data_IF_010264246489
#
_entry.id   IF_010264246489
#
_cell.length_a   1.000
_cell.length_b   1.000
_cell.length_c   1.000
_cell.angle_alpha   90.00
_cell.angle_beta   90.00
_cell.angle_gamma   90.00
#
_symmetry.space_group_name_H-M   'P 1'
#
loop_
_entity.id
_entity.type
_entity.pdbx_description
1 polymer ?
#
# COMPACT_ATOMS: atom_id res chain seq x y z
N UNK A 1 -19.08 11.67 -4.60
CA UNK A 1 -18.37 10.08 -4.54
C UNK A 1 -19.71 9.33 -3.92
N UNK A 2 -19.67 8.06 -4.48
CA UNK A 2 -20.24 6.75 -3.63
C UNK A 2 -19.47 6.22 -2.66
N UNK A 3 -19.11 6.16 -1.31
CA UNK A 3 -18.03 5.92 -1.12
C UNK A 3 -18.46 4.83 0.28
N UNK A 4 -18.24 3.80 0.23
CA UNK A 4 -18.02 2.50 1.68
C UNK A 4 -17.58 3.25 2.65
N UNK A 5 -18.31 3.63 3.51
CA UNK A 5 -17.74 4.18 4.87
C UNK A 5 -17.10 3.57 5.55
N UNK A 6 -17.24 2.39 5.80
CA UNK A 6 -16.76 1.25 6.45
C UNK A 6 -14.88 1.05 5.92
N UNK A 7 -14.60 1.50 5.43
CA UNK A 7 -13.29 1.48 4.94
C UNK A 7 -12.13 2.92 5.15
N UNK A 8 -13.38 4.04 5.81
CA UNK A 8 -12.89 4.84 5.82
C UNK A 8 -13.25 5.60 7.03
N UNK A 9 -12.80 5.50 8.50
CA UNK A 9 -12.85 5.81 9.59
C UNK A 9 -13.17 7.19 10.10
N UNK A 10 -12.38 8.48 9.29
CA UNK A 10 -12.57 9.70 9.42
C UNK A 10 -14.30 9.92 8.87
N UNK A 11 -14.67 8.83 7.75
CA UNK A 11 -15.51 9.62 7.15
C UNK A 11 -17.22 8.99 7.73
N UNK A 12 -17.01 7.78 8.22
CA UNK A 12 -17.45 7.33 8.82
C UNK A 12 -18.08 8.16 10.22
N UNK A 13 -17.24 8.60 10.77
CA UNK A 13 -17.01 9.36 12.26
C UNK A 13 -18.27 10.92 11.58
N UNK A 14 -17.16 11.63 10.33
CA UNK A 14 -18.11 12.81 10.17
C UNK A 14 -19.67 12.54 9.63
N UNK A 15 -20.04 11.59 8.68
CA UNK A 15 -21.24 11.33 8.41
C UNK A 15 -22.19 11.28 9.62
N UNK A 16 -21.56 10.29 10.67
CA UNK A 16 -22.00 10.79 12.10
C UNK A 16 -22.79 11.47 12.59
N UNK A 17 -21.64 12.34 13.04
CA UNK A 17 -21.61 13.64 13.82
C UNK A 17 -23.05 14.68 12.44
N UNK A 18 -22.82 14.57 11.31
CA UNK A 18 -23.11 15.85 10.44
C UNK A 18 -24.59 15.22 10.72
N UNK A 19 -24.96 13.51 10.86
CA UNK A 19 -26.37 13.49 10.65
C UNK A 19 -27.28 13.53 12.24
N UNK A 20 -26.62 14.00 12.96
CA UNK A 20 -27.21 14.40 14.59
C UNK A 20 -27.70 16.30 13.89
N UNK A 21 -26.50 16.76 12.93
CA UNK A 21 -27.21 18.01 12.49
C UNK A 21 -28.31 18.46 11.93
N UNK A 22 -28.13 17.44 10.78
CA UNK A 22 -28.98 17.41 9.19
C UNK A 22 -29.73 16.18 9.52
N UNK A 23 -30.39 15.49 10.06
CA UNK A 23 -31.27 14.06 10.08
C UNK A 23 -31.41 13.74 8.63
N UNK A 24 -32.18 14.43 7.87
CA UNK A 24 -32.60 14.31 6.73
C UNK A 24 -31.71 14.74 5.58
N UNK A 25 -30.39 15.04 5.79
CA UNK A 25 -29.37 14.87 4.39
C UNK A 25 -28.75 13.74 4.06
N UNK A 26 -28.82 13.10 2.96
CA UNK A 26 -28.22 12.49 2.29
C UNK A 26 -26.54 13.12 1.37
N UNK A 27 -26.19 14.35 1.35
CA UNK A 27 -25.10 14.85 0.88
C UNK A 27 -24.40 15.67 1.81
N UNK A 28 -22.92 15.08 1.64
CA UNK A 28 -22.09 15.69 2.96
C UNK A 28 -20.68 15.98 2.29
N UNK A 29 -20.51 17.41 2.61
CA UNK A 29 -19.59 18.03 2.16
C UNK A 29 -18.50 17.91 3.49
N UNK A 30 -17.53 17.15 3.26
CA UNK A 30 -15.93 17.44 4.34
C UNK A 30 -15.13 18.42 3.50
N UNK A 31 -14.18 18.91 4.65
CA UNK A 31 -12.73 19.92 4.35
C UNK A 31 -12.30 18.64 3.28
N UNK A 32 -11.29 19.58 2.41
CA UNK A 32 -10.60 19.37 1.41
C UNK A 32 -9.31 19.06 1.85
N UNK A 33 -8.85 17.44 1.63
CA UNK A 33 -7.41 16.40 2.09
C UNK A 33 -6.79 16.40 0.90
N UNK A 34 -5.08 16.95 1.08
CA UNK A 34 -4.46 16.15 -0.29
C UNK A 34 -4.32 14.83 -0.30
N UNK A 35 -4.74 14.54 -1.68
CA UNK A 35 -4.09 13.33 -2.26
C UNK A 35 -5.57 12.15 -1.94
N UNK A 36 -6.82 12.78 -1.54
CA UNK A 36 -7.95 12.51 -1.40
C UNK A 36 -8.38 11.05 -2.48
N UNK A 37 -8.65 11.85 -3.54
CA UNK A 37 -8.99 11.19 -4.85
C UNK A 37 -8.12 9.62 -5.17
N UNK A 38 -6.65 10.18 -4.95
CA UNK A 38 -6.16 8.87 -5.07
C UNK A 38 -5.82 8.14 -3.64
N UNK A 39 -6.23 8.36 -2.77
CA UNK A 39 -6.27 7.19 -1.61
C UNK A 39 -7.68 6.79 -1.81
N UNK A 40 -8.13 7.36 -2.01
CA UNK A 40 -10.41 6.83 -2.21
C UNK A 40 -9.94 5.55 -3.80
N UNK A 41 -9.59 6.00 -4.34
CA UNK A 41 -9.15 4.88 -6.03
C UNK A 41 -8.50 3.53 -5.44
N UNK A 42 -7.36 3.92 -4.39
CA UNK A 42 -6.50 2.65 -4.38
C UNK A 42 -7.07 1.53 -3.07
N UNK A 43 -8.19 2.34 -2.31
CA UNK A 43 -9.18 1.14 -1.96
C UNK A 43 -10.13 0.43 -2.41
N UNK A 44 -10.07 1.35 -3.85
CA UNK A 44 -11.41 0.32 -4.55
C UNK A 44 -10.63 -0.63 -5.47
N UNK A 45 -9.34 -0.27 -5.84
CA UNK A 45 -8.87 -1.10 -6.85
C UNK A 45 -7.37 -1.75 -6.43
N UNK A 46 -7.64 -1.89 -5.56
CA UNK A 46 -5.96 -2.46 -4.60
C UNK A 46 -4.49 -0.97 -4.86
N UNK A 47 -3.96 -1.58 -3.43
CA UNK A 47 -2.49 -0.73 -3.24
C UNK A 47 -1.30 -0.18 -4.38
N UNK A 48 -1.67 -1.50 -5.12
CA UNK A 48 -0.43 -1.33 -6.54
C UNK A 48 -0.85 -0.24 -7.54
N UNK A 49 -2.09 0.53 -7.23
CA UNK A 49 -2.45 2.08 -7.99
C UNK A 49 -1.37 2.91 -8.03
N UNK A 50 -1.16 3.01 -6.39
CA UNK A 50 0.13 4.41 -6.19
C UNK A 50 0.81 4.46 -6.68
N UNK A 51 1.44 3.24 -7.24
CA UNK A 51 2.48 3.28 -7.70
C UNK A 51 2.61 3.96 -9.53
N UNK A 52 1.37 3.46 -10.10
CA UNK A 52 1.31 4.11 -11.37
C UNK A 52 0.53 5.38 -11.36
N UNK A 53 -0.49 6.15 -10.15
CA UNK A 53 -1.01 7.18 -10.55
C UNK A 53 -0.58 8.40 -10.06
N UNK A 54 0.30 8.22 -8.87
CA UNK A 54 1.08 8.93 -8.26
C UNK A 54 3.23 9.17 -9.73
N UNK A 55 3.08 10.81 -9.11
CA UNK A 55 4.52 10.90 -10.13
C UNK A 55 5.74 9.72 -8.90
N UNK A 56 6.81 10.27 -9.37
CA UNK A 56 7.77 9.67 -8.68
C UNK A 56 8.62 10.67 -7.60
N UNK A 57 7.76 11.39 -6.87
CA UNK A 57 7.83 12.30 -6.25
C UNK A 57 7.86 11.83 -4.32
N UNK A 58 8.64 11.90 -3.47
CA UNK A 58 8.83 11.20 -2.24
C UNK A 58 7.69 11.83 -1.72
N UNK A 59 7.78 13.24 -1.87
CA UNK A 59 6.95 14.13 -0.88
C UNK A 59 5.53 13.96 -0.98
N UNK A 60 4.87 13.74 -2.51
CA UNK A 60 3.81 12.84 -2.53
C UNK A 60 3.75 11.74 -1.72
N UNK A 61 4.29 11.10 -2.19
CA UNK A 61 4.19 9.86 -0.57
C UNK A 61 3.88 10.03 0.53
N UNK A 62 4.80 10.80 1.37
CA UNK A 62 4.63 11.18 2.16
C UNK A 62 3.15 11.90 2.41
N UNK A 63 2.62 12.76 1.71
CA UNK A 63 1.35 13.18 1.70
C UNK A 63 0.29 12.15 1.41
N UNK A 64 0.23 11.13 0.81
CA UNK A 64 -0.50 10.12 0.75
C UNK A 64 -0.37 9.54 2.48
N UNK A 65 1.04 9.16 2.88
CA UNK A 65 0.43 8.28 4.37
C UNK A 65 0.46 9.41 5.17
N UNK A 66 0.21 10.68 5.67
CA UNK A 66 -0.51 11.50 6.34
C UNK A 66 -1.85 11.50 5.66
N UNK A 67 -2.41 11.77 4.70
CA UNK A 67 -3.64 11.34 4.54
C UNK A 67 -4.43 10.08 4.60
N UNK A 68 -3.46 9.07 4.54
CA UNK A 68 -3.68 7.34 5.40
C UNK A 68 -4.23 8.22 6.96
N UNK A 69 -3.08 8.34 7.66
CA UNK A 69 -3.27 8.45 8.90
C UNK A 69 -4.30 9.49 9.20
N UNK A 70 -4.78 10.88 8.77
CA UNK A 70 -5.60 11.34 8.98
C UNK A 70 -6.99 10.90 8.55
N UNK A 71 -7.01 10.23 7.09
CA UNK A 71 -8.37 9.24 7.38
C UNK A 71 -8.54 8.06 8.41
N UNK A 72 -7.53 7.46 9.06
CA UNK A 72 -7.73 6.66 9.96
C UNK A 72 -7.64 5.16 8.86
N UNK A 73 -7.39 4.76 7.75
CA UNK A 73 -7.32 4.12 6.75
C UNK A 73 -5.72 3.02 6.96
N UNK A 74 -6.28 1.98 7.25
CA UNK A 74 -5.47 0.54 7.71
C UNK A 74 -4.35 0.58 6.55
N UNK A 75 -3.73 1.16 5.91
CA UNK A 75 -2.48 1.35 5.05
C UNK A 75 -1.78 -0.48 5.04
N UNK A 76 -1.79 -1.12 6.09
CA UNK A 76 -0.92 -2.66 5.91
C UNK A 76 -2.40 -3.34 5.60
N UNK A 77 -3.88 -3.08 5.75
CA UNK A 77 -5.09 -4.05 5.69
C UNK A 77 -4.83 -5.19 6.26
N UNK A 78 -4.63 -4.98 7.59
CA UNK A 78 -4.51 -5.94 8.88
C UNK A 78 -3.18 -6.65 8.92
N UNK A 79 -2.51 -6.52 7.95
CA UNK A 79 -1.49 -7.22 7.59
C UNK A 79 -0.24 -6.99 8.67
N UNK A 80 0.52 -8.04 9.32
CA UNK A 80 1.66 -7.59 10.06
C UNK A 80 2.70 -7.61 8.74
N UNK A 81 4.26 -7.14 9.29
CA UNK A 81 4.99 -6.90 8.43
C UNK A 81 5.56 -8.73 8.21
N UNK A 82 5.40 -9.16 8.87
CA UNK A 82 5.62 -10.49 8.55
C UNK A 82 5.36 -11.34 7.27
N UNK A 83 4.01 -11.15 7.37
CA UNK A 83 3.20 -11.44 6.54
C UNK A 83 3.46 -10.47 4.93
N UNK A 84 3.59 -8.92 5.21
CA UNK A 84 4.00 -8.31 4.19
C UNK A 84 5.38 -9.29 3.27
N UNK A 85 6.16 -9.49 4.04
CA UNK A 85 7.54 -10.18 3.48
C UNK A 85 7.27 -11.76 3.04
N UNK A 86 6.32 -12.56 3.33
CA UNK A 86 5.82 -13.65 2.65
C UNK A 86 5.11 -13.01 1.21
N UNK A 87 4.23 -12.20 1.20
CA UNK A 87 3.45 -11.88 -0.08
C UNK A 87 4.25 -10.92 -0.97
N UNK A 88 5.51 -10.38 -0.26
CA UNK A 88 6.37 -9.52 -1.60
C UNK A 88 7.24 -11.19 -2.17
N UNK A 89 7.36 -12.12 -2.06
CA UNK A 89 7.77 -13.57 -2.52
C UNK A 89 6.76 -14.38 -3.14
N UNK A 90 5.66 -13.98 -3.42
CA UNK A 90 4.50 -14.72 -4.02
C UNK A 90 4.69 -14.53 -5.70
N UNK A 91 5.26 -13.65 -6.21
CA UNK A 91 5.48 -14.03 -7.38
C UNK A 91 7.00 -14.58 -7.61
N UNK A 92 7.45 -15.38 -6.83
CA UNK A 92 8.32 -16.40 -7.51
C UNK A 92 7.64 -17.73 -8.13
N UNK A 93 8.15 -18.10 -9.47
CA UNK A 93 7.20 -19.31 -9.83
C UNK A 93 7.73 -20.40 -8.87
N UNK A 94 7.08 -21.49 -8.74
CA UNK A 94 6.70 -22.66 -8.09
C UNK A 94 6.48 -23.98 -9.07
N UNK A 95 7.11 -24.80 -8.31
CA UNK A 95 7.23 -26.06 -9.40
C UNK A 95 6.39 -27.10 -8.60
N UNK A 96 5.02 -27.80 -8.64
CA UNK A 96 4.35 -28.92 -8.38
C UNK A 96 4.68 -30.25 -8.90
N UNK A 97 5.10 -31.15 -8.53
CA UNK A 97 5.45 -32.75 -8.80
C UNK A 97 3.72 -33.17 -9.07
N UNK A 98 3.27 -32.69 -10.40
CA UNK A 98 2.04 -33.88 -10.48
C UNK A 98 2.39 -35.01 -11.81
N UNK A 99 2.12 -35.79 -11.81
CA UNK A 99 2.26 -37.45 -12.25
C UNK A 99 4.00 -37.43 -12.98
N UNK A 100 4.57 -37.29 -12.02
CA UNK A 100 5.83 -37.60 -12.43
C UNK A 100 6.47 -36.20 -13.28
N UNK A 101 5.89 -35.53 -13.37
CA UNK A 101 6.50 -34.25 -14.05
C UNK A 101 6.13 -32.75 -13.19
N UNK A 102 7.67 -32.39 -12.98
CA UNK A 102 7.40 -30.76 -12.94
C UNK A 102 6.40 -29.98 -13.29
N UNK A 103 5.43 -29.36 -13.13
CA UNK A 103 4.68 -28.15 -13.33
C UNK A 103 4.74 -26.93 -12.69
N UNK A 104 5.07 -25.72 -13.69
CA UNK A 104 4.92 -24.63 -13.29
C UNK A 104 4.00 -23.96 -12.47
N UNK A 105 3.84 -23.46 -11.56
CA UNK A 105 2.50 -22.41 -10.92
C UNK A 105 3.16 -21.06 -10.77
N UNK A 106 2.71 -20.57 -11.83
CA UNK A 106 2.78 -18.69 -11.75
C UNK A 106 2.49 -18.08 -10.83
N UNK A 107 3.66 -17.50 -9.97
CA UNK A 107 3.63 -16.85 -8.27
C UNK A 107 2.47 -15.46 -9.17
N UNK A 108 2.30 -15.27 -7.93
CA UNK A 108 1.38 -14.28 -7.94
C UNK A 108 1.79 -12.67 -7.71
N UNK A 109 2.23 -12.29 -8.94
CA UNK A 109 2.83 -11.05 -9.04
C UNK A 109 1.81 -9.56 -8.58
N UNK A 110 0.51 -9.92 -8.36
CA UNK A 110 -0.41 -9.20 -7.92
C UNK A 110 -0.33 -8.40 -6.72
N UNK A 111 -0.30 -10.08 -5.75
CA UNK A 111 -0.32 -9.74 -4.29
C UNK A 111 1.47 -9.27 -3.89
N UNK A 112 2.40 -9.63 -4.62
CA UNK A 112 3.98 -9.28 -4.15
C UNK A 112 3.80 -7.79 -4.76
N UNK A 113 3.64 -6.77 -5.94
CA UNK A 113 3.26 -5.71 -5.71
C UNK A 113 2.18 -5.15 -5.07
N UNK A 114 1.73 -5.11 -4.19
CA UNK A 114 0.66 -5.12 -3.37
C UNK A 114 1.20 -4.97 -1.96
N UNK A 115 2.30 -5.77 -1.60
CA UNK A 115 3.20 -5.78 -0.89
C UNK A 115 4.24 -5.11 -1.39
N UNK A 116 4.62 -4.88 -2.27
CA UNK A 116 6.16 -3.78 -2.54
C UNK A 116 5.43 -2.16 -1.39
N UNK A 117 4.09 -1.52 -2.07
CA UNK A 117 3.84 -0.80 -1.42
C UNK A 117 3.53 -0.97 -0.02
N UNK A 118 3.00 -1.42 0.71
CA UNK A 118 2.72 -2.01 1.71
C UNK A 118 4.05 -1.51 2.83
N UNK A 119 4.89 -2.48 2.10
CA UNK A 119 6.59 -2.23 2.81
C UNK A 119 7.20 -0.89 2.80
N UNK A 120 6.71 -0.19 1.27
CA UNK A 120 6.84 1.74 1.05
C UNK A 120 6.44 2.09 2.31
N UNK A 121 4.99 1.77 2.82
CA UNK A 121 3.92 2.35 3.56
C UNK A 121 4.89 2.24 4.74
N UNK A 122 4.98 1.43 5.35
CA UNK A 122 5.61 0.93 6.60
C UNK A 122 7.41 2.01 7.13
N UNK A 123 8.38 1.91 5.51
CA UNK A 123 9.15 2.66 5.66
C UNK A 123 8.90 4.21 6.08
N UNK A 124 7.86 4.75 5.33
CA UNK A 124 7.46 6.14 5.16
C UNK A 124 6.99 6.58 6.77
N UNK A 125 5.76 5.90 6.84
CA UNK A 125 5.09 5.96 8.24
C UNK A 125 6.28 6.03 9.34
N UNK A 126 6.84 5.23 9.28
CA UNK A 126 8.19 5.08 10.20
C UNK A 126 7.28 3.53 11.51
N UNK A 127 6.90 3.01 11.11
CA UNK A 127 5.53 2.81 12.06
C UNK A 127 6.47 0.90 12.00
N UNK A 128 8.07 1.09 12.26
CA UNK A 128 8.53 -0.10 12.23
C UNK A 128 8.72 -0.48 13.51
N UNK A 129 8.65 -1.59 14.51
CA UNK A 129 7.89 -1.94 15.74
C UNK A 129 9.25 -1.48 16.46
N UNK A 130 10.21 -2.98 15.75
CA UNK A 130 11.47 -3.20 16.42
C UNK A 130 12.63 -2.03 15.45
N UNK A 131 12.88 -0.97 15.92
CA UNK A 131 13.51 -0.20 14.69
C UNK A 131 14.95 -1.20 14.26
N UNK A 132 15.65 -1.70 14.86
CA UNK A 132 16.78 -2.00 14.29
C UNK A 132 16.72 -3.14 13.71
N UNK A 133 16.13 -3.92 13.63
CA UNK A 133 15.44 -5.63 12.92
C UNK A 133 14.29 -5.53 11.92
N UNK A 134 13.22 -4.30 12.13
CA UNK A 134 12.07 -3.95 10.92
C UNK A 134 12.71 -3.22 10.09
N UNK A 135 13.95 -2.48 10.52
CA UNK A 135 14.93 -1.75 9.68
C UNK A 135 15.90 -2.63 8.85
N UNK A 136 16.49 -3.76 9.06
CA UNK A 136 17.26 -4.65 8.49
C UNK A 136 16.59 -5.20 7.31
N UNK A 137 15.21 -5.74 7.93
CA UNK A 137 14.38 -6.17 6.83
C UNK A 137 13.72 -5.26 5.69
N UNK A 138 13.35 -4.06 5.87
CA UNK A 138 13.31 -3.31 4.96
C UNK A 138 14.60 -2.95 3.84
N UNK A 139 15.33 -2.53 4.35
CA UNK A 139 16.51 -2.80 3.27
C UNK A 139 16.98 -3.77 2.49
N UNK A 140 16.89 -5.23 3.29
CA UNK A 140 16.67 -6.27 2.43
C UNK A 140 15.72 -6.65 1.38
N UNK A 141 14.46 -5.62 1.65
CA UNK A 141 13.28 -5.90 1.34
C UNK A 141 13.55 -4.88 -0.29
N UNK A 142 13.99 -3.58 -0.03
CA UNK A 142 14.43 -3.17 -1.25
C UNK A 142 15.74 -3.87 -1.39
N UNK A 143 16.74 -4.56 -1.11
CA UNK A 143 17.39 -5.17 -2.27
C UNK A 143 17.13 -5.68 -2.68
N UNK A 144 15.79 -6.53 -2.16
CA UNK A 144 15.01 -8.01 -3.41
C UNK A 144 14.63 -7.28 -4.60
N UNK A 145 13.76 -6.21 -4.13
CA UNK A 145 12.68 -5.74 -5.20
C UNK A 145 13.24 -5.20 -6.01
N UNK A 146 14.46 -4.26 -5.80
CA UNK A 146 14.93 -3.18 -7.19
C UNK A 146 15.70 -3.96 -8.61
N UNK A 147 16.22 -5.44 -8.01
CA UNK A 147 16.81 -6.51 -8.86
C UNK A 147 15.50 -7.02 -10.15
N UNK A 148 14.62 -6.86 -9.56
CA UNK A 148 13.37 -7.90 -10.17
C UNK A 148 12.42 -6.77 -11.20
N UNK A 149 12.76 -6.40 -12.73
CA UNK A 149 12.24 -5.26 -13.61
C UNK A 149 11.28 -6.35 -13.62
N UNK A 150 10.90 -7.54 -14.12
CA UNK A 150 9.77 -8.15 -14.63
C UNK A 150 8.55 -8.92 -14.00
N UNK A 151 8.79 -7.87 -12.20
CA UNK A 151 7.65 -8.38 -11.37
C UNK A 151 7.27 -6.69 -10.63
N UNK A 152 8.73 -5.79 -10.67
CA UNK A 152 8.65 -4.99 -9.69
C UNK A 152 8.70 -3.65 -11.01
N UNK A 153 7.64 -2.58 -11.14
CA UNK A 153 7.87 -2.03 -12.29
C UNK A 153 9.00 -0.60 -11.89
N UNK A 154 9.32 0.02 -13.36
CA UNK A 154 10.23 1.27 -12.97
C UNK A 154 10.01 2.31 -11.89
N UNK A 155 8.47 2.40 -11.76
CA UNK A 155 8.53 3.99 -10.55
C UNK A 155 8.70 2.81 -9.46
N UNK A 156 7.76 2.29 -8.93
CA UNK A 156 8.40 1.28 -7.52
C UNK A 156 9.76 1.02 -7.29
N UNK A 157 10.31 0.79 -7.92
CA UNK A 157 11.50 0.47 -7.89
C UNK A 157 12.99 1.77 -7.56
N UNK A 158 12.65 2.88 -8.45
CA UNK A 158 12.79 4.09 -8.24
C UNK A 158 13.00 4.74 -7.00
N UNK A 159 11.23 4.82 -6.86
CA UNK A 159 10.63 5.30 -5.29
C UNK A 159 11.43 4.96 -3.92
N UNK A 160 11.52 3.28 -4.00
CA UNK A 160 12.24 2.74 -2.88
C UNK A 160 13.78 3.11 -3.00
N UNK A 161 14.50 3.30 -4.18
CA UNK A 161 15.69 3.71 -3.62
C UNK A 161 16.10 4.98 -3.51
N UNK A 162 15.00 5.88 -3.85
CA UNK A 162 15.20 7.50 -3.32
C UNK A 162 15.16 7.41 -1.94
N UNK A 163 14.41 6.81 -1.38
CA UNK A 163 13.56 6.60 0.09
C UNK A 163 15.60 6.09 1.22
N UNK A 164 16.08 5.10 0.32
CA UNK A 164 17.13 4.37 0.93
C UNK A 164 18.27 4.80 0.81
N UNK A 165 18.92 5.91 -0.14
CA UNK A 165 19.98 6.57 -0.60
C UNK A 165 20.76 5.38 -1.03
N UNK A 166 19.93 4.91 -2.10
CA UNK A 166 20.49 4.08 -3.31
C UNK A 166 21.02 4.80 -4.79
N UNK A 167 22.52 5.14 -4.80
CA UNK A 167 22.89 5.95 -5.96
C UNK A 167 23.80 4.56 -6.80
#
# INVERSE_FOLDING_TARGET
YNIDLSMIPYLTSFVRFERNRQPQGSEFTHGNSPLFDAAQQELESCYRFCFQSLLVDLAQYHTLCETYDFLGVDGLGSQTIDHVFVDLRAWKTDYELEYKRYRAINGDKTLARDAAFRLFFLILAGELGDEANDSAKAYNAVLFIVPHPGTFKYRTRTILRADEGFD
#
